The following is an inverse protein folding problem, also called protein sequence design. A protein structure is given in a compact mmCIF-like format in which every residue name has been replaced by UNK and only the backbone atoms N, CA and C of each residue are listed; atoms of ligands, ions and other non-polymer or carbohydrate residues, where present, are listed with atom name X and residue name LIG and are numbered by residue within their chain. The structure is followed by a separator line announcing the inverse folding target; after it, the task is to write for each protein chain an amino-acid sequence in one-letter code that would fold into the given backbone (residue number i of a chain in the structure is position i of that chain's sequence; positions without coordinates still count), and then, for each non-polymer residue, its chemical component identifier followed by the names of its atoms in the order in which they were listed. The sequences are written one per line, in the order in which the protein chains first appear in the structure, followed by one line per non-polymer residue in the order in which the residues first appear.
data_IF_702342401959
#
_entry.id   IF_702342401959
#
_cell.length_a   1.000
_cell.length_b   1.000
_cell.length_c   1.000
_cell.angle_alpha   90.00
_cell.angle_beta   90.00
_cell.angle_gamma   90.00
#
_symmetry.space_group_name_H-M   'P 1'
#
loop_
_entity.id
_entity.type
_entity.pdbx_description
1 polymer ?
#
# COMPACT_ATOMS: atom_id res chain seq x y z
N UNK A 1 -13.06 -18.98 -17.97
CA UNK A 1 -13.92 -18.42 -16.74
C UNK A 1 -13.19 -17.90 -15.30
N UNK A 2 -12.92 -16.92 -15.30
CA UNK A 2 -11.60 -16.72 -13.87
C UNK A 2 -12.96 -16.34 -13.14
N UNK A 3 -13.74 -17.08 -12.32
CA UNK A 3 -14.18 -16.13 -10.75
C UNK A 3 -13.68 -15.12 -10.49
N UNK A 4 -15.04 -14.29 -10.93
CA UNK A 4 -14.79 -12.56 -9.83
C UNK A 4 -14.17 -13.23 -8.73
N UNK A 5 -14.00 -12.68 -7.65
CA UNK A 5 -13.26 -13.03 -6.43
C UNK A 5 -14.49 -11.66 -6.13
N UNK A 6 -14.58 -12.28 -4.91
CA UNK A 6 -15.82 -11.24 -4.35
C UNK A 6 -15.40 -11.11 -3.03
N UNK A 7 -15.74 -9.82 -2.10
CA UNK A 7 -15.06 -9.41 -0.72
C UNK A 7 -15.96 -10.96 0.02
N UNK A 8 -16.87 -11.09 0.13
CA UNK A 8 -17.26 -12.34 1.34
C UNK A 8 -16.37 -13.78 1.08
N UNK A 9 -16.21 -13.88 -0.55
CA UNK A 9 -15.00 -14.89 -0.20
C UNK A 9 -13.00 -14.88 -0.11
N UNK A 10 -13.41 -13.69 0.00
CA UNK A 10 -11.84 -13.11 0.45
C UNK A 10 -11.96 -13.07 2.01
N UNK A 11 -13.25 -12.94 2.45
CA UNK A 11 -13.40 -12.87 3.97
C UNK A 11 -12.96 -13.82 4.86
N UNK A 12 -14.03 -14.56 3.94
CA UNK A 12 -14.08 -16.20 4.30
C UNK A 12 -12.54 -16.95 4.51
N UNK A 13 -11.57 -16.79 3.10
CA UNK A 13 -10.56 -17.14 3.15
C UNK A 13 -9.40 -16.19 4.38
N UNK A 14 -9.02 -15.15 4.12
CA UNK A 14 -8.40 -14.71 5.04
C UNK A 14 -8.76 -14.29 6.85
N UNK A 15 -10.38 -14.62 6.91
CA UNK A 15 -11.02 -13.60 8.11
C UNK A 15 -11.11 -12.38 7.59
N UNK A 16 -12.32 -11.44 8.48
CA UNK A 16 -12.27 -10.31 7.93
C UNK A 16 -11.34 -9.53 8.62
N UNK A 17 -10.65 -9.47 9.75
CA UNK A 17 -9.30 -8.37 10.27
C UNK A 17 -8.52 -8.55 9.46
N UNK A 18 -8.37 -9.38 8.99
CA UNK A 18 -7.20 -9.68 8.21
C UNK A 18 -6.89 -9.23 6.63
N UNK A 19 -8.02 -9.42 6.25
CA UNK A 19 -8.81 -8.55 4.60
C UNK A 19 -8.89 -7.05 5.17
N UNK A 20 -9.25 -6.89 5.76
CA UNK A 20 -8.85 -5.54 6.05
C UNK A 20 -7.71 -4.96 6.27
N UNK A 21 -6.94 -5.48 7.09
CA UNK A 21 -5.52 -5.17 7.40
C UNK A 21 -4.60 -4.95 6.26
N UNK A 22 -5.09 -6.26 5.25
CA UNK A 22 -4.65 -6.69 3.70
C UNK A 22 -4.85 -5.63 2.52
N UNK A 23 -6.18 -5.02 2.55
CA UNK A 23 -6.59 -3.98 2.18
C UNK A 23 -5.74 -2.21 2.33
N UNK A 24 -5.55 -2.32 3.54
CA UNK A 24 -5.05 -1.28 3.99
C UNK A 24 -3.40 -0.91 3.57
N UNK A 25 -2.80 -2.15 3.83
CA UNK A 25 -1.67 -2.46 2.85
C UNK A 25 -1.44 -1.71 1.71
N UNK A 26 -2.27 -2.66 0.69
CA UNK A 26 -2.54 -2.48 -0.46
C UNK A 26 -3.23 -1.02 -0.60
N UNK A 27 -3.68 -0.53 -0.25
CA UNK A 27 -3.84 1.44 -0.53
C UNK A 27 -2.67 1.95 -0.41
N UNK A 28 -1.85 1.94 0.47
CA UNK A 28 -0.29 2.18 0.80
C UNK A 28 0.12 1.99 -0.77
N UNK A 29 0.43 1.12 -1.36
CA UNK A 29 1.30 0.60 -2.63
C UNK A 29 0.69 1.85 -3.73
N UNK A 30 -0.75 1.20 -3.29
CA UNK A 30 -1.72 2.41 -4.84
C UNK A 30 -1.23 3.58 -4.68
N UNK A 31 -1.21 4.27 -3.47
CA UNK A 31 -1.80 5.77 -3.73
C UNK A 31 -0.20 6.21 -4.17
N UNK A 32 0.88 5.80 -3.39
CA UNK A 32 2.07 5.96 -3.51
C UNK A 32 3.05 5.99 -5.17
N UNK A 33 2.44 4.77 -5.55
CA UNK A 33 2.73 4.56 -7.27
C UNK A 33 1.57 5.49 -8.07
N UNK A 34 0.53 5.74 -7.61
CA UNK A 34 -0.32 7.04 -8.14
C UNK A 34 0.31 8.36 -8.15
N UNK A 35 0.73 8.53 -6.86
CA UNK A 35 1.17 9.84 -6.75
C UNK A 35 3.13 10.01 -7.25
N UNK A 36 3.69 8.99 -7.40
CA UNK A 36 5.26 9.11 -8.11
C UNK A 36 4.37 8.61 -10.05
N UNK A 37 3.47 9.19 -10.49
CA UNK A 37 2.99 9.21 -11.57
C UNK A 37 3.41 7.77 -12.37
N UNK A 38 3.99 6.82 -11.59
CA UNK A 38 4.13 5.09 -12.06
C UNK A 38 2.66 5.11 -13.04
N UNK A 39 3.11 3.82 -13.74
CA UNK A 39 1.84 3.30 -14.88
C UNK A 39 1.25 2.33 -13.89
N UNK A 40 0.54 2.50 -12.71
CA UNK A 40 -0.46 1.76 -12.49
C UNK A 40 -1.61 1.40 -13.44
N UNK A 41 -2.06 0.30 -13.82
CA UNK A 41 -3.25 -0.34 -14.04
C UNK A 41 -4.47 -0.55 -13.38
N UNK A 42 -3.83 -0.94 -12.12
CA UNK A 42 -5.00 -1.34 -11.05
C UNK A 42 -4.42 -1.68 -9.48
N UNK A 43 -5.26 -1.81 -8.37
CA UNK A 43 -4.94 -2.44 -7.22
C UNK A 43 -6.05 -3.61 -7.03
N UNK A 44 -5.46 -4.76 -6.60
CA UNK A 44 -6.60 -5.85 -6.41
C UNK A 44 -6.38 -6.92 -5.42
N UNK A 45 -7.38 -7.30 -4.91
CA UNK A 45 -7.11 -8.53 -3.42
C UNK A 45 -6.94 -10.02 -4.65
N UNK A 46 -6.23 -10.91 -3.98
CA UNK A 46 -6.41 -12.54 -4.35
C UNK A 46 -6.40 -12.95 -3.14
N UNK A 47 -7.04 -14.72 -3.70
CA UNK A 47 -7.28 -15.30 -2.38
C UNK A 47 -5.71 -16.21 -2.24
N UNK A 48 -4.42 -15.69 -2.27
CA UNK A 48 -3.61 -15.89 -2.03
C UNK A 48 -2.80 -15.74 -0.71
N UNK A 49 -1.93 -16.51 -0.03
CA UNK A 49 -1.50 -16.00 1.03
C UNK A 49 -0.27 -15.69 0.89
N UNK A 50 0.84 -16.23 -0.12
CA UNK A 50 1.82 -15.89 -0.39
C UNK A 50 1.72 -14.80 -0.81
N UNK A 51 0.68 -14.11 -1.80
CA UNK A 51 0.83 -12.87 -2.30
C UNK A 51 -1.02 -12.25 -2.77
N UNK A 52 -1.19 -11.76 -1.50
CA UNK A 52 -2.88 -11.12 -0.93
C UNK A 52 -2.90 -10.55 -1.68
N UNK A 53 -2.07 -9.41 -2.14
CA UNK A 53 -2.65 -8.16 -3.60
C UNK A 53 -2.23 -8.00 -4.04
N UNK A 54 -2.34 -7.20 -5.39
CA UNK A 54 -1.52 -7.19 -6.48
C UNK A 54 -1.56 -5.78 -7.00
N UNK A 55 -0.80 -4.75 -7.01
CA UNK A 55 -0.11 -3.24 -6.74
C UNK A 55 0.22 -3.82 -8.63
N UNK A 56 -0.09 -3.48 -9.54
CA UNK A 56 0.26 -4.30 -10.73
C UNK A 56 0.68 -2.32 -11.93
N UNK A 57 2.16 -2.23 -11.57
CA UNK A 57 2.55 -0.83 -12.44
C UNK A 57 3.20 -1.57 -13.70
N UNK A 58 2.89 -1.36 -14.78
CA UNK A 58 3.55 -1.22 -16.25
C UNK A 58 4.52 -0.33 -16.30
N UNK A 59 5.52 -0.86 -17.70
CA UNK A 59 6.80 -0.09 -17.73
C UNK A 59 8.11 -0.36 -17.02
N UNK A 60 8.77 0.56 -17.53
CA UNK A 60 10.69 -0.39 -16.33
C UNK A 60 11.21 1.36 -16.08
N UNK A 61 10.28 2.04 -15.94
CA UNK A 61 11.00 3.31 -14.73
C UNK A 61 10.80 2.88 -13.29
N UNK A 62 11.49 2.91 -12.36
CA UNK A 62 12.35 2.47 -11.34
C UNK A 62 11.66 3.70 -10.42
N UNK A 63 11.78 5.00 -10.79
CA UNK A 63 11.51 5.95 -9.68
C UNK A 63 10.31 5.61 -8.60
N UNK A 64 10.85 5.92 -7.61
CA UNK A 64 10.08 5.96 -6.60
C UNK A 64 9.85 4.24 -6.17
N UNK A 65 10.76 3.44 -6.49
CA UNK A 65 10.06 1.88 -5.95
C UNK A 65 10.32 1.70 -4.53
N UNK A 66 11.54 2.19 -4.14
CA UNK A 66 11.67 1.96 -2.46
C UNK A 66 10.30 2.34 -1.80
N UNK A 67 9.91 3.49 -2.18
CA UNK A 67 8.81 4.19 -1.35
C UNK A 67 7.49 3.42 -1.35
N UNK A 68 6.94 2.70 -2.76
CA UNK A 68 6.45 2.22 -3.53
C UNK A 68 6.18 0.87 -2.12
N UNK A 69 8.04 0.32 -2.53
CA UNK A 69 7.70 -1.12 -1.26
C UNK A 69 7.53 -1.18 -0.10
N UNK A 70 7.84 -0.36 0.31
CA UNK A 70 7.51 0.16 2.33
C UNK A 70 6.40 1.13 2.10
N UNK A 71 5.70 1.47 1.24
CA UNK A 71 4.22 2.15 1.81
C UNK A 71 3.14 1.40 2.23
N UNK A 72 2.89 0.19 1.38
CA UNK A 72 2.22 -0.91 1.94
C UNK A 72 1.93 -1.10 3.63
N UNK A 73 3.49 -1.49 4.04
CA UNK A 73 3.24 -1.40 5.85
C UNK A 73 3.43 -0.14 6.27
N UNK A 74 3.84 0.89 5.72
CA UNK A 74 3.93 2.23 6.66
C UNK A 74 1.93 2.49 6.56
N UNK A 75 1.47 2.42 5.55
CA UNK A 75 -0.08 2.41 5.12
C UNK A 75 -0.89 1.65 6.36
N UNK A 76 -0.60 0.26 6.52
CA UNK A 76 -1.60 -0.43 7.11
C UNK A 76 -0.67 -0.19 8.54
N UNK A 77 0.25 0.52 9.20
CA UNK A 77 0.43 0.93 10.46
C UNK A 77 -0.30 1.99 10.78
N UNK A 78 -0.06 3.15 10.23
CA UNK A 78 -0.54 4.45 10.33
C UNK A 78 -2.04 4.37 10.42
N UNK A 79 -3.06 3.45 9.49
CA UNK A 79 -3.86 3.27 9.47
C UNK A 79 -5.12 2.59 10.97
N UNK A 80 -4.35 1.51 11.26
CA UNK A 80 -3.87 0.85 12.41
C UNK A 80 -4.09 1.57 14.05
N UNK A 81 -3.39 2.83 14.00
CA UNK A 81 -3.04 3.36 14.85
C UNK A 81 -4.03 5.07 14.55
N UNK A 82 -5.09 4.77 13.95
CA UNK A 82 -6.19 5.76 13.24
C UNK A 82 -5.13 7.29 13.36
N UNK A 83 -3.69 7.39 12.50
CA UNK A 83 -3.23 8.29 12.16
C UNK A 83 -2.67 8.87 13.51
N UNK A 84 -2.50 8.38 14.58
CA UNK A 84 -1.95 8.78 15.62
C UNK A 84 -0.73 8.75 16.74
N UNK A 85 -0.04 8.35 15.28
CA UNK A 85 1.45 7.92 15.65
C UNK A 85 2.29 9.13 14.98
N UNK A 86 3.80 9.35 14.94
CA UNK A 86 4.39 10.57 14.60
C UNK A 86 5.60 9.84 14.05
N UNK A 87 6.39 9.97 13.34
CA UNK A 87 7.10 9.66 12.70
C UNK A 87 8.55 9.04 13.29
N UNK A 88 9.12 9.50 14.76
CA UNK A 88 9.65 8.47 15.67
C UNK A 88 9.12 6.88 16.31
N UNK A 89 7.72 7.56 16.55
CA UNK A 89 7.42 6.12 16.88
C UNK A 89 7.15 5.39 15.62
N UNK A 90 6.71 5.50 14.50
CA UNK A 90 7.03 4.63 13.20
C UNK A 90 8.40 3.90 12.64
N UNK A 91 9.46 4.89 13.55
CA UNK A 91 10.81 5.05 13.25
C UNK A 91 11.05 3.72 14.30
N UNK A 92 10.36 3.45 15.03
CA UNK A 92 10.84 2.28 16.21
C UNK A 92 10.01 1.55 16.00
N UNK A 93 9.05 1.33 15.95
CA UNK A 93 8.05 0.64 16.22
C UNK A 93 7.42 -0.39 14.72
N UNK A 94 7.99 0.23 13.62
CA UNK A 94 7.71 -0.54 12.19
C UNK A 94 8.44 -1.93 12.45
N UNK A 95 10.12 -1.32 12.06
CA UNK A 95 11.09 -2.29 12.31
C UNK A 95 10.91 -2.70 13.02
N UNK A 96 10.13 -3.94 13.92
CA UNK A 96 9.95 -4.72 14.95
C UNK A 96 8.92 -5.87 14.29
N UNK A 97 7.93 -5.01 13.69
CA UNK A 97 7.17 -5.93 12.52
C UNK A 97 7.65 -6.25 11.27
N UNK A 98 8.36 -5.77 10.58
CA UNK A 98 8.81 -6.11 9.51
C UNK A 98 9.83 -7.67 9.11
N UNK A 99 8.90 -8.62 8.39
CA UNK A 99 9.95 -9.71 8.55
C UNK A 99 11.17 -9.70 7.93
N UNK A 100 12.18 -10.35 8.04
CA UNK A 100 13.45 -10.15 6.85
C UNK A 100 12.76 -10.93 5.68
N UNK A 101 12.02 -12.03 5.59
CA UNK A 101 11.81 -12.83 4.76
C UNK A 101 10.42 -12.08 3.73
N UNK A 102 9.89 -10.98 4.01
CA UNK A 102 8.78 -10.13 3.40
C UNK A 102 9.31 -9.55 2.20
N UNK A 103 8.59 -10.04 1.28
CA UNK A 103 8.65 -9.55 -0.43
C UNK A 103 8.90 -8.42 -0.60
N UNK A 104 7.90 -7.48 -0.06
CA UNK A 104 8.00 -5.92 -0.17
C UNK A 104 9.34 -5.38 0.97
N UNK A 105 9.36 -5.91 2.17
CA UNK A 105 10.06 -5.20 2.69
C UNK A 105 11.76 -5.78 2.21
N UNK A 106 12.08 -6.66 1.71
CA UNK A 106 13.10 -7.28 0.85
C UNK A 106 13.56 -6.49 -0.67
N UNK A 107 12.02 -5.83 -1.29
CA UNK A 107 12.57 -4.99 -2.24
C UNK A 107 12.77 -3.39 -2.17
N UNK A 108 11.99 -3.30 -1.05
CA UNK A 108 12.66 -1.89 0.00
C UNK A 108 13.84 -2.04 -0.26
N UNK A 109 14.49 -2.86 0.40
CA UNK A 109 15.75 -3.06 1.41
C UNK A 109 16.85 -3.00 -0.54
N UNK A 110 16.58 -3.73 -1.50
CA UNK A 110 16.99 -3.43 -2.49
C UNK A 110 17.27 -2.61 -3.25
N UNK A 111 15.93 -1.74 -3.10
CA UNK A 111 15.77 -1.17 -4.24
C UNK A 111 16.28 0.64 -3.54
N UNK A 112 16.86 0.34 -2.40
CA UNK A 112 17.65 1.26 -1.40
C UNK A 112 18.72 1.47 -1.81
N UNK A 113 19.33 -0.19 -1.85
CA UNK A 113 20.64 -0.44 -2.18
C UNK A 113 20.97 0.16 -3.15
N UNK A 114 20.12 -0.55 -4.53
CA UNK A 114 21.00 -0.56 -5.69
C UNK A 114 20.72 1.10 -6.60
N UNK A 115 19.44 2.39 -5.92
CA UNK A 115 20.01 3.74 -5.86
C UNK A 115 20.37 4.42 -5.02
N UNK A 116 21.72 3.69 -4.19
CA UNK A 116 22.12 4.28 -3.03
C UNK A 116 21.45 5.32 -1.98
N UNK A 117 20.08 5.08 -1.70
CA UNK A 117 18.84 5.89 -0.77
C UNK A 117 19.30 5.65 0.66
N UNK A 118 19.27 6.61 1.56
CA UNK A 118 18.70 6.34 2.31
C UNK A 118 17.46 5.39 2.73
N UNK A 119 17.92 4.27 3.62
CA UNK A 119 16.01 3.75 3.77
C UNK A 119 15.62 4.63 5.11
N UNK A 120 15.99 5.10 5.87
CA UNK A 120 15.39 6.07 7.10
C UNK A 120 14.70 7.30 6.17
N UNK A 121 15.62 7.97 5.03
CA UNK A 121 15.02 9.44 4.22
C UNK A 121 13.70 8.59 3.31
N UNK A 122 13.41 7.47 2.70
CA UNK A 122 12.47 7.13 2.25
C UNK A 122 11.30 6.58 3.11
N UNK A 123 11.51 6.15 4.28
CA UNK A 123 10.45 5.86 5.24
C UNK A 123 9.71 7.37 5.64
N UNK A 124 10.86 8.32 6.19
CA UNK A 124 10.30 9.53 6.53
C UNK A 124 9.32 10.34 5.43
N UNK A 125 9.86 10.29 3.68
CA UNK A 125 9.28 11.02 2.63
C UNK A 125 7.92 9.94 2.81
N UNK A 126 8.10 9.15 2.51
CA UNK A 126 6.94 8.03 2.72
C UNK A 126 5.66 8.17 3.86
N UNK A 127 6.26 8.54 4.62
CA UNK A 127 5.52 9.04 5.95
C UNK A 127 4.80 10.25 6.03
N UNK A 128 5.98 10.95 5.57
CA UNK A 128 4.85 12.65 5.20
C UNK A 128 4.14 12.64 4.02
N UNK A 129 4.08 11.56 3.12
CA UNK A 129 3.35 12.04 2.04
C UNK A 129 1.76 11.21 2.09
N UNK A 130 1.72 9.76 3.16
CA UNK A 130 0.83 8.97 3.73
C UNK A 130 -0.29 9.76 5.12
N UNK A 131 0.89 10.33 5.37
CA UNK A 131 0.17 11.32 6.51
C UNK A 131 -0.96 13.03 6.31
N UNK A 132 0.13 13.28 4.85
CA UNK A 132 -0.98 14.45 3.98
C UNK A 132 -1.83 13.78 3.33
N UNK A 133 -1.88 12.63 2.95
CA UNK A 133 -3.13 12.45 2.41
C UNK A 133 -4.21 11.32 2.87
N UNK A 134 -4.15 11.21 4.32
CA UNK A 134 -5.23 10.77 5.23
C UNK A 134 -6.34 10.21 4.48
N UNK A 135 -6.79 11.44 4.02
CA UNK A 135 -8.19 11.25 3.78
C UNK A 135 -8.30 9.93 2.72
N UNK A 136 -7.76 10.51 1.54
CA UNK A 136 -7.43 10.01 0.37
C UNK A 136 -7.13 8.32 0.36
N UNK A 137 -6.15 8.06 1.57
CA UNK A 137 -5.63 6.75 1.81
C UNK A 137 -6.76 6.11 2.56
N UNK A 138 -7.80 6.49 3.54
CA UNK A 138 -8.62 5.88 4.03
C UNK A 138 -9.47 5.75 2.89
N UNK A 139 -9.94 6.27 1.98
CA UNK A 139 -11.63 6.42 0.85
C UNK A 139 -10.63 4.87 -0.27
N UNK A 140 -9.47 4.74 -0.63
CA UNK A 140 -8.96 3.88 -1.17
C UNK A 140 -8.44 2.66 -0.48
N UNK A 141 -8.43 2.31 1.10
CA UNK A 141 -8.89 1.13 1.58
C UNK A 141 -9.96 0.66 1.84
N UNK A 142 -11.14 1.59 2.14
CA UNK A 142 -12.49 1.15 2.12
C UNK A 142 -13.27 1.19 0.77
N UNK A 143 -12.96 1.51 -0.20
CA UNK A 143 -13.31 1.13 -1.69
C UNK A 143 -12.72 0.01 -1.73
N UNK A 144 -11.39 -0.50 -1.41
CA UNK A 144 -10.74 -1.78 -1.95
C UNK A 144 -11.36 -3.03 -1.24
N UNK A 145 -11.81 -2.86 -0.13
CA UNK A 145 -12.26 -3.54 0.82
C UNK A 145 -13.57 -3.90 0.38
N UNK A 146 -14.80 -2.95 -0.44
CA UNK A 146 -16.05 -3.16 -1.02
C UNK A 146 -15.66 -3.96 -1.95
N UNK A 147 -14.38 -3.33 -3.09
CA UNK A 147 -14.46 -3.94 -4.79
C UNK A 147 -14.05 -5.12 -5.06
N UNK A 148 -12.93 -5.23 -3.87
CA UNK A 148 -12.02 -6.49 -3.76
C UNK A 148 -10.90 -5.58 -5.26
N UNK A 149 -10.96 -4.84 -5.94
CA UNK A 149 -10.30 -4.50 -7.31
C UNK A 149 -10.27 -3.03 -7.87
N UNK A 150 -9.80 -2.19 -7.63
CA UNK A 150 -9.85 -0.35 -7.96
C UNK A 150 -8.81 -0.37 -9.60
N UNK A 151 -9.01 0.58 -10.44
CA UNK A 151 -8.22 0.54 -11.13
C UNK A 151 -8.00 1.67 -11.52
N UNK A 152 -6.28 2.34 -12.06
CA UNK A 152 -6.24 3.87 -12.17
C UNK A 152 -6.84 4.70 -12.01
N UNK A 153 -8.03 4.86 -13.33
CA UNK A 153 -9.47 5.57 -12.98
C UNK A 153 -10.08 5.77 -11.62
N UNK A 154 -10.44 4.46 -11.24
CA UNK A 154 -11.14 4.46 -9.72
C UNK A 154 -10.46 5.43 -9.01
N UNK A 155 -8.69 5.44 -8.38
CA UNK A 155 -7.82 5.98 -7.70
C UNK A 155 -7.82 7.75 -8.35
N UNK A 156 -8.13 7.86 -9.44
CA UNK A 156 -7.72 8.83 -9.81
C UNK A 156 -8.79 9.73 -9.43
N UNK A 157 -9.84 9.01 -9.48
CA UNK A 157 -11.41 10.08 -9.40
C UNK A 157 -11.38 10.19 -7.56
N UNK A 158 -10.92 9.67 -6.80
CA UNK A 158 -11.10 9.62 -5.60
C UNK A 158 -10.04 10.59 -4.84
N UNK A 159 -8.87 10.69 -5.56
CA UNK A 159 -8.13 11.71 -5.48
C UNK A 159 -8.42 13.33 -5.83
N UNK A 160 -9.36 13.17 -7.14
CA UNK A 160 -10.19 14.34 -7.53
C UNK A 160 -11.47 14.80 -6.18
N UNK A 161 -11.90 13.81 -6.13
CA UNK A 161 -13.10 14.15 -4.90
C UNK A 161 -12.41 14.09 -3.80
N UNK A 162 -11.81 14.01 -3.25
CA UNK A 162 -10.88 14.64 -2.11
C UNK A 162 -10.37 15.99 -2.43
N UNK A 163 -9.83 15.92 -3.08
CA UNK A 163 -8.94 17.76 -3.01
C UNK A 163 -9.89 18.54 -3.43
N UNK A 164 -11.46 18.63 -3.36
CA UNK A 164 -12.62 19.54 -3.47
C UNK A 164 -12.53 19.59 -1.88
#
# INVERSE_FOLDING_TARGET
MSEQLTRDSLVEFFGAEEYTRLCRHEAGHALVAFLFKRPLEYVKMTNSKERSGITRITGSELDGSAHIAIAGHISEFLIRKNFACDLDTLMRELPAELYKSDADYQSFQAACYYFQMSEVNVVEQCYNILMACQKTLLTIAEELVQRTCLTREDIEEILKNNGK
#
